data_IF_018779810803
#
_entry.id   IF_018779810803
#
_cell.length_a   1.000
_cell.length_b   1.000
_cell.length_c   1.000
_cell.angle_alpha   90.00
_cell.angle_beta   90.00
_cell.angle_gamma   90.00
#
_symmetry.space_group_name_H-M   'P 1'
#
loop_
_entity.id
_entity.type
_entity.pdbx_description
1 polymer ?
#
# COMPACT_ATOMS: atom_id res chain seq x y z
N UNK A 1 -8.72 -0.75 29.74
CA UNK A 1 -7.93 -0.35 29.55
C UNK A 1 -7.53 0.44 28.40
N UNK A 2 -7.42 0.89 28.35
CA UNK A 2 -6.68 1.67 28.06
C UNK A 2 -5.72 1.97 27.14
N UNK A 3 -5.37 2.06 27.29
CA UNK A 3 -3.64 2.09 27.49
C UNK A 3 -3.08 2.38 26.13
N UNK A 4 -4.56 2.31 25.04
CA UNK A 4 -4.29 3.20 24.09
C UNK A 4 -4.06 4.35 23.72
N UNK A 5 -4.56 5.21 25.05
CA UNK A 5 -4.06 6.37 24.65
C UNK A 5 -2.88 6.63 25.49
N UNK A 6 -2.55 5.84 26.08
CA UNK A 6 -1.09 6.28 26.74
C UNK A 6 -0.06 6.45 25.37
N UNK A 7 -0.31 5.87 24.47
CA UNK A 7 0.32 5.73 23.18
C UNK A 7 0.10 6.86 22.57
N UNK A 8 -0.96 7.62 22.61
CA UNK A 8 -1.43 8.73 21.95
C UNK A 8 -0.80 9.71 22.32
N UNK A 9 -0.71 9.51 23.43
CA UNK A 9 -0.19 10.67 24.07
C UNK A 9 0.98 11.13 23.73
N UNK A 10 2.19 9.87 23.48
CA UNK A 10 3.53 10.06 23.28
C UNK A 10 3.49 10.88 22.19
N UNK A 11 4.89 11.58 21.74
CA UNK A 11 5.04 12.79 20.73
C UNK A 11 5.12 11.94 19.25
N UNK A 12 5.24 10.31 19.16
CA UNK A 12 4.94 9.64 17.89
C UNK A 12 3.92 9.96 17.19
N UNK A 13 3.85 9.88 15.62
CA UNK A 13 2.92 10.25 14.76
C UNK A 13 2.05 8.52 15.37
N UNK A 14 0.89 8.16 14.63
CA UNK A 14 0.06 6.90 15.02
C UNK A 14 0.32 6.49 13.34
N UNK A 15 0.68 5.23 13.55
CA UNK A 15 1.05 4.38 12.02
C UNK A 15 0.20 2.95 12.03
N UNK A 16 -0.67 2.79 10.93
CA UNK A 16 -1.31 1.30 11.24
C UNK A 16 -0.77 0.80 9.40
N UNK A 17 -1.31 -0.26 9.28
CA UNK A 17 -1.29 -0.84 7.60
C UNK A 17 -1.95 -1.87 8.02
N UNK A 18 -2.96 -1.78 7.19
CA UNK A 18 -3.88 -2.87 7.42
C UNK A 18 -4.28 -3.55 5.27
N UNK A 19 -4.93 -4.63 5.20
CA UNK A 19 -5.24 -4.94 3.84
C UNK A 19 -6.49 -4.02 3.58
N UNK A 20 -6.50 -3.10 2.39
CA UNK A 20 -7.77 -2.36 2.02
C UNK A 20 -8.61 -3.40 1.64
N UNK A 21 -10.11 -3.99 1.79
CA UNK A 21 -10.73 -4.42 0.88
C UNK A 21 -11.96 -3.42 0.00
N UNK A 22 -11.83 -2.53 0.79
CA UNK A 22 -12.55 -1.17 -0.10
C UNK A 22 -11.96 0.27 0.63
N UNK A 23 -12.44 0.81 -0.04
CA UNK A 23 -12.10 2.18 0.23
C UNK A 23 -13.49 3.55 0.17
N UNK A 24 -13.63 4.00 1.16
CA UNK A 24 -14.48 4.97 1.85
C UNK A 24 -13.90 6.06 0.81
N UNK A 25 -15.18 6.84 0.52
CA UNK A 25 -14.99 8.23 -0.32
C UNK A 25 -13.93 9.23 0.09
N UNK A 26 -13.27 8.85 1.94
CA UNK A 26 -12.39 9.72 2.49
C UNK A 26 -11.25 8.96 2.42
N UNK A 27 -11.13 7.97 2.27
CA UNK A 27 -9.80 7.12 2.13
C UNK A 27 -9.32 7.31 0.65
N UNK A 28 -10.61 7.13 -0.37
CA UNK A 28 -10.20 7.06 -1.90
C UNK A 28 -9.38 8.64 -2.24
N UNK A 29 -9.94 9.66 -1.25
CA UNK A 29 -9.36 11.38 -1.55
C UNK A 29 -8.13 11.11 -0.85
N UNK A 30 -8.03 10.35 -0.32
CA UNK A 30 -6.71 10.56 0.93
C UNK A 30 -5.36 9.96 -0.07
N UNK A 31 -6.04 8.28 -0.50
CA UNK A 31 -5.17 7.89 -1.25
C UNK A 31 -4.82 8.32 -2.70
N UNK A 32 -5.41 8.77 -3.21
CA UNK A 32 -5.57 9.74 -4.76
C UNK A 32 -4.55 10.76 -4.54
N UNK A 33 -4.81 11.68 -3.40
CA UNK A 33 -3.57 12.68 -2.60
C UNK A 33 -2.13 12.56 -2.59
N UNK A 34 -2.15 11.19 -1.98
CA UNK A 34 -0.89 10.35 -2.07
C UNK A 34 -0.51 10.34 -2.88
N UNK A 35 -1.00 9.99 -3.98
CA UNK A 35 -0.39 9.10 -5.20
C UNK A 35 -0.25 10.35 -6.09
N UNK A 36 -0.44 11.66 -6.02
CA UNK A 36 -0.06 12.28 -6.86
C UNK A 36 0.65 13.07 -6.33
N UNK A 37 0.79 12.86 -4.88
CA UNK A 37 2.17 13.24 -4.56
C UNK A 37 3.05 12.38 -4.65
N UNK A 38 3.32 11.54 -4.59
CA UNK A 38 4.18 10.46 -4.86
C UNK A 38 4.72 10.19 -6.32
N UNK A 39 3.78 10.48 -7.14
CA UNK A 39 3.91 10.84 -8.86
C UNK A 39 5.15 11.98 -9.25
N UNK A 40 4.59 13.06 -8.45
CA UNK A 40 5.34 14.42 -8.50
C UNK A 40 7.12 14.47 -7.88
N UNK A 41 7.07 13.11 -6.87
CA UNK A 41 8.27 12.92 -6.17
C UNK A 41 8.83 12.37 -7.02
N UNK A 42 8.70 11.60 -8.06
CA UNK A 42 9.33 10.93 -8.84
C UNK A 42 9.16 9.33 -9.05
N UNK A 43 7.80 8.93 -7.67
CA UNK A 43 7.75 7.79 -8.00
C UNK A 43 7.21 7.06 -8.78
N UNK A 44 6.74 5.70 -8.78
CA UNK A 44 6.65 4.81 -9.76
C UNK A 44 5.03 5.07 -9.88
N UNK A 45 4.44 3.91 -10.56
CA UNK A 45 3.24 3.78 -11.16
C UNK A 45 3.20 3.93 -13.04
N UNK A 46 4.35 3.97 -13.30
CA UNK A 46 4.60 3.97 -14.96
C UNK A 46 3.68 5.64 -15.17
N UNK A 47 3.60 6.71 -14.50
CA UNK A 47 3.21 8.04 -14.83
C UNK A 47 4.09 8.94 -14.46
N UNK A 48 4.34 9.51 -15.63
CA UNK A 48 5.35 10.62 -15.26
C UNK A 48 5.13 11.70 -14.87
N UNK A 49 3.80 11.93 -15.20
CA UNK A 49 2.74 12.89 -14.28
C UNK A 49 1.52 12.64 -13.76
N UNK A 50 0.67 13.30 -13.21
CA UNK A 50 0.15 12.89 -12.60
C UNK A 50 -1.50 12.63 -13.58
N UNK A 51 -1.89 11.62 -13.59
CA UNK A 51 -3.34 11.78 -14.66
C UNK A 51 -4.43 12.72 -14.07
N UNK A 52 -5.63 13.14 -14.96
CA UNK A 52 -6.99 13.40 -13.92
C UNK A 52 -7.04 12.74 -13.12
N UNK A 53 -8.01 13.58 -11.81
CA UNK A 53 -8.07 13.12 -10.28
C UNK A 53 -8.81 12.13 -11.07
N UNK A 54 -10.44 11.71 -12.01
CA UNK A 54 -11.18 10.59 -12.12
C UNK A 54 -10.42 9.64 -12.20
N UNK A 55 -9.19 9.36 -13.30
CA UNK A 55 -8.33 8.41 -13.76
C UNK A 55 -8.23 7.92 -12.62
N UNK A 56 -7.69 8.81 -11.46
CA UNK A 56 -6.80 8.25 -10.10
C UNK A 56 -7.99 7.46 -9.25
N UNK A 57 -9.14 8.16 -9.45
CA UNK A 57 -9.76 7.11 -8.84
C UNK A 57 -10.47 6.16 -9.01
N UNK A 58 -10.98 5.68 -10.30
CA UNK A 58 -10.78 4.74 -10.81
C UNK A 58 -9.74 3.87 -11.14
N UNK A 59 -8.64 4.12 -11.01
CA UNK A 59 -7.86 2.90 -10.68
C UNK A 59 -7.50 2.34 -9.00
N UNK A 60 -7.74 3.39 -8.50
CA UNK A 60 -8.29 2.89 -6.79
C UNK A 60 -9.13 2.17 -6.74
N UNK A 61 -10.21 2.00 -7.36
CA UNK A 61 -11.36 1.64 -7.19
C UNK A 61 -11.41 0.29 -7.65
N UNK A 62 -10.64 0.53 -9.29
CA UNK A 62 -10.73 -0.96 -10.12
C UNK A 62 -9.96 -1.64 -9.21
N UNK A 63 -8.37 -1.68 -8.47
CA UNK A 63 -8.35 -2.60 -7.93
C UNK A 63 -8.77 -3.58 -7.15
N UNK A 64 -9.86 -2.59 -6.48
CA UNK A 64 -10.82 -3.22 -5.18
C UNK A 64 -11.01 -4.66 -5.92
N UNK A 65 -11.70 -4.33 -7.22
CA UNK A 65 -12.24 -6.03 -7.76
C UNK A 65 -11.59 -6.52 -8.21
N UNK A 66 -10.21 -6.47 -8.44
CA UNK A 66 -9.61 -7.90 -8.69
C UNK A 66 -8.77 -8.27 -7.92
N UNK A 67 -9.64 -9.92 -7.87
CA UNK A 67 -9.50 -10.96 -7.10
C UNK A 67 -8.12 -11.19 -6.92
N UNK A 68 -7.22 -11.06 -7.39
CA UNK A 68 -5.73 -11.64 -7.46
C UNK A 68 -4.86 -10.65 -7.34
N UNK A 69 -5.25 -9.43 -6.60
CA UNK A 69 -4.68 -8.29 -5.96
C UNK A 69 -5.34 -7.94 -4.76
N UNK A 70 -4.38 -7.74 -4.11
CA UNK A 70 -4.29 -7.25 -2.25
C UNK A 70 -3.60 -6.45 -1.96
N UNK A 71 -4.48 -5.20 -1.98
CA UNK A 71 -3.70 -3.84 -1.48
C UNK A 71 -3.58 -3.53 0.19
N UNK A 72 -2.22 -2.95 0.40
CA UNK A 72 -2.19 -3.11 1.59
C UNK A 72 -2.23 -1.11 1.34
N UNK A 73 -2.85 -0.60 2.69
CA UNK A 73 -2.41 0.90 3.03
C UNK A 73 -1.45 0.57 4.00
N UNK A 74 -1.11 2.33 4.12
CA UNK A 74 -0.32 2.76 5.67
C UNK A 74 -0.64 4.05 5.67
N UNK A 75 -1.39 3.96 7.03
CA UNK A 75 -1.43 5.63 7.45
C UNK A 75 -0.85 6.17 8.71
N UNK A 76 -0.73 7.11 8.21
CA UNK A 76 -0.01 8.17 9.36
C UNK A 76 -0.80 8.96 10.24
N UNK A 77 -1.08 9.03 11.08
CA UNK A 77 -2.41 9.87 12.07
C UNK A 77 -3.82 9.84 11.23
N UNK A 78 -4.15 8.47 10.79
CA UNK A 78 -5.22 8.19 10.21
C UNK A 78 -5.73 9.04 9.02
N UNK A 79 -4.47 9.61 7.96
CA UNK A 79 -4.94 9.47 6.42
C UNK A 79 -4.12 8.65 5.90
N UNK A 80 -4.44 8.06 4.78
CA UNK A 80 -3.77 7.22 4.00
C UNK A 80 -2.04 8.01 3.44
N UNK A 81 -1.08 7.75 3.86
CA UNK A 81 -0.39 7.82 3.57
C UNK A 81 0.82 6.98 2.74
N UNK A 82 0.59 6.15 2.22
CA UNK A 82 1.13 4.75 1.40
C UNK A 82 0.81 3.38 1.01
N UNK A 83 1.19 3.02 0.12
CA UNK A 83 0.43 1.71 -0.06
C UNK A 83 1.63 0.85 -0.94
N UNK A 84 1.20 -0.39 -0.95
CA UNK A 84 2.34 -1.47 -1.66
C UNK A 84 0.70 -2.43 -2.49
N UNK A 85 1.19 -3.02 -2.98
CA UNK A 85 0.22 -4.53 -3.47
C UNK A 85 1.02 -5.62 -4.15
N UNK A 86 -0.18 -6.36 -3.87
CA UNK A 86 0.17 -8.10 -4.28
C UNK A 86 -0.24 -8.70 -5.21
N UNK A 87 0.46 -9.26 -5.86
CA UNK A 87 -0.45 -9.73 -6.70
C UNK A 87 -0.51 -11.05 -6.80
N UNK A 88 -1.03 -12.04 -7.17
CA UNK A 88 -1.26 -13.28 -6.84
C UNK A 88 -1.43 -13.96 -8.20
N UNK A 89 -0.80 -15.22 -8.40
CA UNK A 89 -0.93 -15.72 -9.62
C UNK A 89 -2.65 -16.60 -9.62
N UNK A 90 -2.79 -16.85 -10.42
CA UNK A 90 -4.11 -17.64 -10.81
C UNK A 90 -3.90 -19.20 -9.74
N UNK A 91 -4.93 -19.97 -9.28
CA UNK A 91 -4.57 -20.47 -8.91
C UNK A 91 -4.74 -21.99 -9.76
N UNK A 92 -5.13 -21.76 -11.06
CA UNK A 92 -5.45 -22.52 -12.26
C UNK A 92 -3.38 -23.34 -12.76
N UNK A 93 -2.79 -22.47 -12.35
CA UNK A 93 -1.30 -22.64 -12.77
C UNK A 93 -0.38 -23.07 -11.17
N UNK A 94 -0.79 -24.10 -11.15
CA UNK A 94 -0.31 -24.79 -10.06
C UNK A 94 1.21 -24.37 -9.66
N UNK A 95 1.92 -24.49 -10.68
CA UNK A 95 3.45 -24.18 -10.29
C UNK A 95 3.70 -23.25 -9.85
N UNK A 96 2.77 -21.54 -9.92
CA UNK A 96 2.75 -19.96 -9.68
C UNK A 96 1.81 -20.02 -8.53
N UNK A 97 1.09 -21.22 -8.23
CA UNK A 97 0.10 -20.53 -7.35
C UNK A 97 0.68 -20.23 -6.12
N UNK A 98 1.94 -20.30 -5.97
CA UNK A 98 2.60 -20.14 -4.90
C UNK A 98 3.51 -19.02 -4.57
N UNK A 99 3.48 -18.77 -5.70
CA UNK A 99 4.68 -17.52 -5.84
C UNK A 99 3.47 -16.16 -5.69
N UNK A 100 4.16 -15.05 -5.28
CA UNK A 100 3.24 -13.87 -5.57
C UNK A 100 4.69 -12.64 -5.38
N UNK A 101 3.72 -11.60 -6.26
CA UNK A 101 4.56 -10.17 -6.92
C UNK A 101 4.10 -9.19 -5.63
N UNK A 102 5.33 -8.34 -5.12
CA UNK A 102 4.88 -7.17 -4.71
C UNK A 102 5.29 -6.10 -5.47
N UNK A 103 4.72 -5.28 -5.85
CA UNK A 103 4.56 -4.11 -7.02
C UNK A 103 4.12 -2.17 -5.86
N UNK A 104 4.66 -1.42 -6.63
CA UNK A 104 3.92 -0.65 -6.50
C UNK A 104 3.79 0.15 -4.85
N UNK A 105 4.87 0.01 -4.24
CA UNK A 105 5.02 0.68 -2.98
C UNK A 105 5.26 1.91 -3.12
N UNK A 106 4.91 2.91 -2.17
CA UNK A 106 5.09 4.13 -2.57
C UNK A 106 4.65 4.49 -1.25
N UNK A 107 5.42 6.12 -0.42
CA UNK A 107 4.89 6.91 0.59
C UNK A 107 4.59 7.95 0.02
N UNK A 108 4.14 8.44 0.86
CA UNK A 108 4.23 10.44 0.56
C UNK A 108 5.01 10.85 0.88
N UNK A 109 6.01 12.05 0.16
CA UNK A 109 6.83 12.79 0.80
C UNK A 109 6.84 13.15 2.06
N UNK A 110 5.44 13.61 2.70
CA UNK A 110 5.15 13.99 3.90
C UNK A 110 5.37 13.19 4.97
N UNK A 111 5.42 12.05 4.76
CA UNK A 111 5.26 10.78 5.18
C UNK A 111 6.69 9.72 5.66
N UNK A 112 7.79 10.40 5.11
CA UNK A 112 8.84 9.48 4.36
C UNK A 112 9.23 9.92 6.11
N UNK A 113 10.70 8.38 6.38
CA UNK A 113 11.09 8.74 7.38
C UNK A 113 10.79 8.52 8.53
N UNK A 114 9.27 7.63 8.64
CA UNK A 114 8.73 6.95 9.84
C UNK A 114 8.24 5.53 9.68
N UNK A 115 9.14 4.72 9.11
CA UNK A 115 8.85 3.77 8.76
C UNK A 115 8.10 2.92 8.10
N UNK A 116 6.99 3.58 7.60
CA UNK A 116 6.11 3.00 6.89
C UNK A 116 6.13 1.73 5.91
N UNK A 117 7.16 2.29 4.76
CA UNK A 117 7.75 1.31 3.86
C UNK A 117 8.02 0.22 4.81
N UNK A 118 8.76 0.40 5.72
CA UNK A 118 9.21 -1.31 6.14
C UNK A 118 7.54 -2.05 6.99
N UNK A 119 7.02 -0.88 7.51
CA UNK A 119 5.51 -1.77 7.85
C UNK A 119 4.73 -2.38 7.00
N UNK A 120 4.97 -1.47 5.40
CA UNK A 120 4.06 -2.27 4.21
C UNK A 120 4.75 -3.85 3.97
N UNK A 121 6.25 -3.79 3.76
CA UNK A 121 6.58 -4.30 3.29
C UNK A 121 6.29 -5.90 4.83
N UNK A 122 6.04 -5.63 6.18
CA UNK A 122 6.13 -6.84 7.15
C UNK A 122 4.55 -7.17 6.57
N UNK A 123 4.05 -6.51 6.48
CA UNK A 123 2.59 -6.98 6.06
C UNK A 123 1.98 -7.31 5.42
N UNK A 124 2.82 -7.54 4.54
CA UNK A 124 2.80 -8.38 3.05
C UNK A 124 3.62 -9.65 3.53
N UNK A 125 4.48 -9.50 4.23
CA UNK A 125 5.35 -10.69 4.60
C UNK A 125 4.25 -11.46 5.03
N UNK A 126 3.63 -10.86 6.03
CA UNK A 126 3.04 -11.77 6.98
C UNK A 126 1.51 -12.05 6.61
N UNK A 127 1.37 -11.32 5.37
CA UNK A 127 0.03 -11.83 4.55
C UNK A 127 0.12 -12.90 4.11
N UNK A 128 1.30 -13.05 3.32
CA UNK A 128 2.01 -13.90 2.20
C UNK A 128 1.92 -15.11 3.16
N UNK A 129 2.56 -15.10 3.95
CA UNK A 129 2.56 -16.41 5.01
C UNK A 129 1.54 -17.03 5.30
N UNK A 130 0.60 -16.44 5.76
CA UNK A 130 -0.95 -16.69 6.32
C UNK A 130 -1.70 -17.62 5.34
N UNK A 131 -1.39 -16.79 4.10
CA UNK A 131 -2.21 -17.66 2.97
C UNK A 131 -1.44 -18.33 1.90
N UNK A 132 -0.03 -19.00 2.50
CA UNK A 132 0.72 -19.98 1.88
C UNK A 132 1.38 -19.93 0.86
N UNK A 133 1.68 -18.54 0.80
CA UNK A 133 2.77 -18.44 -0.17
C UNK A 133 4.18 -18.60 0.19
N UNK A 134 5.00 -19.34 -0.98
CA UNK A 134 6.09 -20.09 -0.58
C UNK A 134 6.97 -18.70 -0.84
N UNK A 135 6.66 -17.72 -1.96
CA UNK A 135 7.93 -16.83 -2.26
C UNK A 135 6.98 -15.80 -2.64
N UNK A 136 8.38 -14.52 -2.77
CA UNK A 136 7.64 -13.31 -3.23
C UNK A 136 8.81 -12.67 -4.04
N UNK A 137 8.63 -12.04 -4.90
CA UNK A 137 9.34 -11.50 -6.17
C UNK A 137 9.35 -9.92 -5.72
N UNK A 138 9.97 -9.12 -4.94
CA UNK A 138 9.66 -7.60 -5.07
C UNK A 138 10.23 -7.05 -6.48
N UNK A 139 9.51 -5.96 -6.72
CA UNK A 139 9.73 -5.46 -7.82
C UNK A 139 9.10 -4.02 -7.56
N UNK A 140 10.40 -3.14 -6.47
CA UNK A 140 9.98 -1.73 -6.32
C UNK A 140 11.10 -0.94 -6.82
N UNK A 141 10.81 0.12 -6.72
CA UNK A 141 11.53 1.34 -7.35
C UNK A 141 12.07 1.69 -5.86
N UNK A 142 13.62 2.04 -6.06
CA UNK A 142 14.63 2.73 -4.62
C UNK A 142 13.77 3.85 -3.94
N UNK A 143 13.39 4.61 -5.29
CA UNK A 143 12.69 6.13 -4.64
C UNK A 143 11.03 5.80 -4.21
N UNK A 144 11.16 4.99 -3.78
CA UNK A 144 9.54 4.49 -3.30
C UNK A 144 10.32 3.56 -1.68
N UNK A 145 11.06 3.28 -1.42
CA UNK A 145 11.12 2.22 -0.08
C UNK A 145 11.19 3.35 0.79
N UNK A 146 11.18 4.49 1.14
CA UNK A 146 11.07 5.01 2.63
C UNK A 146 11.22 7.14 2.10
#
# INVERSE_FOLDING_TARGET
MNVVHSEALHTGASRAVALAESLNEGDLQDLCDATVDAINAGGGFGWLSPPPRDTLERYWQGLMLIPDRRVFVARLDGLIAGSIQLHLNPRNNEAQAMLGRVTSAFIATWARGKGLGHALIDAVESDAQLIGLRALTLDLRETQTN
#
